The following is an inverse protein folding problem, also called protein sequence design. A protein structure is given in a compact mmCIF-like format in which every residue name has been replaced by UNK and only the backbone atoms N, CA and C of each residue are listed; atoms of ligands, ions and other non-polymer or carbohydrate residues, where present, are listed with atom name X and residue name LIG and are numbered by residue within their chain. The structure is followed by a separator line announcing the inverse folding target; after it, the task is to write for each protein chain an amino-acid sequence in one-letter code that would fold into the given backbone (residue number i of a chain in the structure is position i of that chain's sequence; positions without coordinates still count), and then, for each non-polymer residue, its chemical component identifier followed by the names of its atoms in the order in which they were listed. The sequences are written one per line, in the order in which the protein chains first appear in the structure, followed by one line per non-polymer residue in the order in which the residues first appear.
data_IF_188679517945
#
_entry.id   IF_188679517945
#
_cell.length_a   1.000
_cell.length_b   1.000
_cell.length_c   1.000
_cell.angle_alpha   90.00
_cell.angle_beta   90.00
_cell.angle_gamma   90.00
#
_symmetry.space_group_name_H-M   'P 1'
#
loop_
_entity.id
_entity.type
_entity.pdbx_description
1 polymer ?
#
# COMPACT_ATOMS: atom_id res chain seq x y z
N UNK A 1 -13.58 -1.81 1.15
CA UNK A 1 -13.19 -2.94 1.33
C UNK A 1 -12.89 -4.26 -0.07
N UNK A 2 -13.84 -4.88 -0.55
CA UNK A 2 -13.50 -5.73 -1.16
C UNK A 2 -12.82 -5.89 -2.23
N UNK A 3 -12.85 -4.42 -2.84
CA UNK A 3 -12.15 -4.52 -4.60
C UNK A 3 -10.71 -4.11 -3.87
N UNK A 4 -10.79 -3.17 -2.80
CA UNK A 4 -9.06 -2.83 -2.29
C UNK A 4 -8.09 -3.96 -1.80
N UNK A 5 -8.47 -5.16 -1.32
CA UNK A 5 -7.57 -6.68 -1.71
C UNK A 5 -7.45 -7.20 -2.85
N UNK A 6 -5.97 -7.16 -2.75
CA UNK A 6 -5.71 -8.26 -3.80
C UNK A 6 -4.28 -8.85 -3.43
N UNK A 7 -5.04 -10.35 -3.54
CA UNK A 7 -4.09 -11.57 -2.71
C UNK A 7 -3.66 -11.20 -1.66
N UNK A 8 -2.90 -10.83 -1.44
CA UNK A 8 -1.68 -10.68 -0.19
C UNK A 8 -1.42 -9.07 0.19
N UNK A 9 -2.01 -7.93 -0.44
CA UNK A 9 -1.65 -6.20 -0.24
C UNK A 9 -3.46 -6.43 -0.27
N UNK A 10 -3.32 -5.35 0.64
CA UNK A 10 -4.58 -4.55 0.91
C UNK A 10 -4.18 -3.08 0.46
N UNK A 11 -4.32 -2.80 -0.43
CA UNK A 11 -4.35 -1.35 -0.75
C UNK A 11 -5.42 -0.15 -0.63
N UNK A 12 -5.40 0.73 -0.04
CA UNK A 12 -6.81 1.97 0.11
C UNK A 12 -5.85 3.22 0.15
N UNK A 13 -7.05 4.20 0.26
CA UNK A 13 -6.52 5.72 -0.06
C UNK A 13 -7.57 6.36 0.51
N UNK A 14 -7.30 7.79 0.81
CA UNK A 14 -8.30 8.76 1.35
C UNK A 14 -7.97 10.30 1.59
N UNK A 15 -8.84 11.02 1.44
CA UNK A 15 -8.78 12.80 1.33
C UNK A 15 -8.34 13.20 2.74
N UNK A 16 -8.39 12.18 3.55
CA UNK A 16 -8.33 12.89 4.95
C UNK A 16 -7.56 12.49 6.17
N UNK A 17 -6.72 12.78 7.02
CA UNK A 17 -5.48 12.40 7.52
C UNK A 17 -6.13 11.06 8.77
N UNK A 18 -7.59 11.80 9.51
CA UNK A 18 -8.47 11.55 10.49
C UNK A 18 -8.40 9.94 9.93
N UNK A 19 -9.09 10.34 9.15
CA UNK A 19 -10.21 8.82 8.09
C UNK A 19 -9.06 7.83 7.65
N UNK A 20 -7.84 8.14 7.55
CA UNK A 20 -6.93 7.10 6.99
C UNK A 20 -6.21 6.27 8.76
N UNK A 21 -6.54 7.38 9.44
CA UNK A 21 -5.72 6.68 10.80
C UNK A 21 -7.28 5.87 11.91
N UNK A 22 -8.40 5.80 11.20
CA UNK A 22 -9.14 5.10 11.81
C UNK A 22 -9.58 4.15 10.59
N UNK A 23 -9.26 4.00 9.02
CA UNK A 23 -9.70 3.35 8.38
C UNK A 23 -8.66 2.32 8.81
N UNK A 24 -6.94 2.20 8.46
CA UNK A 24 -6.13 1.56 9.13
C UNK A 24 -6.42 0.74 10.84
N UNK A 25 -6.58 1.27 11.37
CA UNK A 25 -7.08 0.64 12.57
C UNK A 25 -8.08 -0.25 12.41
N UNK A 26 -9.43 -0.02 11.48
CA UNK A 26 -10.36 -0.66 11.39
C UNK A 26 -10.32 -1.97 10.91
N UNK A 27 -9.31 -1.68 9.88
CA UNK A 27 -8.53 -2.91 8.84
C UNK A 27 -7.75 -3.93 9.75
N UNK A 28 -6.84 -3.35 10.57
CA UNK A 28 -6.24 -3.71 11.36
C UNK A 28 -7.07 -4.52 12.09
N UNK A 29 -7.83 -4.39 12.94
CA UNK A 29 -8.60 -5.11 13.51
C UNK A 29 -9.62 -6.19 13.14
N UNK A 30 -10.05 -6.25 12.00
CA UNK A 30 -10.93 -7.23 11.27
C UNK A 30 -9.56 -8.21 10.54
N UNK A 31 -8.67 -7.79 10.27
CA UNK A 31 -7.69 -8.61 9.68
C UNK A 31 -7.13 -9.41 10.79
N UNK A 32 -6.54 -8.79 11.91
CA UNK A 32 -6.78 -9.97 13.64
C UNK A 32 -7.87 -10.57 13.71
N UNK A 33 -9.39 -10.48 13.80
CA UNK A 33 -10.20 -11.45 14.31
C UNK A 33 -10.22 -12.09 12.95
N UNK A 34 -9.71 -12.29 12.01
CA UNK A 34 -9.67 -13.32 10.62
C UNK A 34 -8.50 -13.89 10.81
N UNK A 35 -7.42 -13.74 12.04
CA UNK A 35 -6.59 -14.33 12.37
C UNK A 35 -5.23 -14.56 11.37
N UNK A 36 -5.67 -13.44 9.61
CA UNK A 36 -4.92 -12.66 9.00
C UNK A 36 -3.34 -11.72 9.67
N UNK A 37 -2.17 -12.17 10.02
CA UNK A 37 -1.39 -11.63 10.53
C UNK A 37 -0.66 -10.52 9.20
N UNK A 38 -0.79 -9.38 9.82
CA UNK A 38 -0.06 -8.03 8.60
C UNK A 38 1.56 -8.21 9.04
N UNK A 39 1.80 -8.59 7.61
CA UNK A 39 3.48 -8.38 7.45
C UNK A 39 4.66 -7.59 7.38
N UNK A 40 3.68 -6.31 6.41
CA UNK A 40 4.22 -5.13 6.16
C UNK A 40 3.10 -3.99 5.94
N UNK A 41 3.49 -2.93 6.45
CA UNK A 41 2.38 -1.94 6.52
C UNK A 41 3.15 -0.49 6.08
N UNK A 42 2.76 0.13 5.28
CA UNK A 42 3.51 1.64 4.36
C UNK A 42 2.05 2.40 4.07
N UNK A 43 2.91 3.72 3.94
CA UNK A 43 1.87 4.89 3.31
C UNK A 43 2.67 6.57 3.27
N UNK A 44 2.54 6.49 2.29
CA UNK A 44 2.68 8.22 2.07
C UNK A 44 3.14 9.18 3.03
N UNK A 45 2.00 9.35 4.47
CA UNK A 45 2.07 10.27 5.23
C UNK A 45 2.59 10.38 6.16
N UNK A 46 3.72 11.09 6.07
CA UNK A 46 4.79 11.09 7.92
C UNK A 46 4.22 11.24 8.78
N UNK A 47 2.78 11.77 9.17
CA UNK A 47 1.56 11.90 10.16
C UNK A 47 1.66 10.86 10.52
N UNK A 48 0.71 10.02 9.55
CA UNK A 48 0.03 8.61 9.83
C UNK A 48 1.27 7.36 10.58
N UNK A 49 2.73 7.58 9.47
CA UNK A 49 4.16 6.51 9.87
C UNK A 49 4.29 6.69 11.19
N UNK A 50 4.50 7.95 11.42
CA UNK A 50 4.68 8.35 13.25
C UNK A 50 3.83 7.91 13.81
N UNK A 51 1.90 8.59 13.87
CA UNK A 51 1.13 7.49 14.22
C UNK A 51 1.60 6.22 14.44
N UNK A 52 1.25 5.40 13.81
CA UNK A 52 1.86 4.22 13.95
C UNK A 52 2.76 3.64 14.53
N UNK A 53 3.96 3.77 14.13
CA UNK A 53 5.35 3.95 15.10
C UNK A 53 5.12 3.49 16.76
N UNK A 54 4.18 4.96 16.75
CA UNK A 54 3.90 5.26 17.92
C UNK A 54 2.75 4.55 19.02
N UNK A 55 1.74 4.03 18.39
CA UNK A 55 0.36 3.27 18.65
C UNK A 55 1.23 1.67 18.98
N UNK A 56 2.47 1.30 18.78
CA UNK A 56 2.81 0.32 18.29
C UNK A 56 1.79 -0.52 18.39
N UNK A 57 0.96 -0.69 17.32
CA UNK A 57 0.15 -1.79 16.81
C UNK A 57 0.71 -3.08 16.65
N UNK A 58 0.09 -3.90 17.45
CA UNK A 58 0.63 -4.97 18.06
C UNK A 58 0.46 -5.87 16.74
N UNK A 59 0.68 -6.10 15.55
CA UNK A 59 0.83 -6.82 14.29
C UNK A 59 2.71 -7.15 14.26
N UNK A 60 2.68 -8.76 14.18
CA UNK A 60 3.84 -8.73 13.69
C UNK A 60 4.45 -8.66 12.34
N UNK A 61 3.62 -7.31 12.09
CA UNK A 61 4.28 -6.90 10.45
C UNK A 61 5.19 -5.32 11.28
N UNK A 62 6.47 -5.67 10.40
CA UNK A 62 7.11 -4.31 10.39
C UNK A 62 6.80 -2.83 9.86
N UNK A 63 6.60 -1.56 10.28
CA UNK A 63 6.39 -0.46 9.64
C UNK A 63 7.64 -0.52 8.84
N UNK A 64 7.36 0.32 7.53
CA UNK A 64 7.82 0.56 6.79
C UNK A 64 8.84 2.13 6.98
N UNK A 65 9.72 2.67 6.89
CA UNK A 65 10.13 3.68 6.64
C UNK A 65 9.85 4.70 5.63
N UNK A 66 9.53 5.82 6.19
CA UNK A 66 9.10 6.76 4.68
C UNK A 66 10.23 6.75 4.24
N UNK A 67 10.68 6.42 2.81
CA UNK A 67 11.51 6.69 1.94
C UNK A 67 12.41 5.34 1.57
N UNK A 68 11.87 4.34 2.58
CA UNK A 68 12.35 3.42 1.98
C UNK A 68 11.17 2.44 0.64
N UNK A 69 12.36 2.14 -0.34
CA UNK A 69 11.33 1.73 -1.69
C UNK A 69 10.65 0.51 -1.38
N UNK A 70 9.35 -0.01 -1.15
CA UNK A 70 8.65 -0.72 -1.40
C UNK A 70 7.99 -1.17 -2.78
N UNK A 71 8.52 -2.79 -2.60
CA UNK A 71 7.88 -3.46 -3.99
C UNK A 71 6.11 -3.63 -3.67
N UNK A 72 5.07 -2.93 -4.03
CA UNK A 72 3.38 -3.50 -4.21
C UNK A 72 3.39 -3.52 -5.41
N UNK A 73 2.51 -4.65 -5.38
CA UNK A 73 1.93 -5.54 -6.62
C UNK A 73 3.04 -5.54 -8.23
N UNK A 74 4.10 -5.51 -7.29
CA UNK A 74 5.24 -6.12 -8.53
C UNK A 74 6.21 -5.23 -9.09
N UNK A 75 5.74 -3.43 -8.32
CA UNK A 75 6.64 -2.12 -8.85
C UNK A 75 7.38 -1.80 -7.79
N UNK A 76 8.37 -1.05 -7.79
CA UNK A 76 8.87 -0.14 -6.66
C UNK A 76 8.22 1.46 -6.08
N UNK A 77 7.23 1.36 -5.32
CA UNK A 77 6.91 2.75 -4.73
C UNK A 77 7.64 3.12 -3.71
N UNK A 78 7.99 4.56 -4.18
CA UNK A 78 8.58 5.68 -3.33
C UNK A 78 7.70 6.31 -2.70
N UNK A 79 7.54 6.29 -1.39
CA UNK A 79 5.99 6.07 -0.45
C UNK A 79 6.29 7.95 -0.13
N UNK A 80 7.82 8.22 0.30
CA UNK A 80 8.14 9.66 0.39
C UNK A 80 7.65 10.64 -0.86
N UNK A 81 7.75 10.32 -1.88
CA UNK A 81 7.32 11.26 -3.11
C UNK A 81 6.06 10.99 -3.56
N UNK A 82 5.35 9.67 -3.32
CA UNK A 82 4.43 8.88 -4.12
C UNK A 82 4.65 8.95 -5.41
N UNK A 83 5.91 7.87 -5.91
CA UNK A 83 6.34 7.95 -7.09
C UNK A 83 6.52 6.69 -7.46
N UNK A 84 5.86 5.64 -8.49
CA UNK A 84 6.42 4.68 -8.95
C UNK A 84 6.95 4.64 -9.72
N UNK A 85 8.30 3.58 -9.54
CA UNK A 85 9.16 3.57 -10.13
C UNK A 85 9.17 2.18 -11.00
N UNK A 86 9.75 2.09 -12.25
CA UNK A 86 9.86 1.06 -12.72
C UNK A 86 11.36 0.81 -13.26
N UNK A 87 11.53 -0.54 -13.14
CA UNK A 87 12.98 -0.76 -13.84
C UNK A 87 12.95 -1.39 -15.28
N UNK A 88 13.31 0.05 -16.27
CA UNK A 88 13.14 -0.47 -17.71
C UNK A 88 13.53 -2.27 -17.72
N UNK A 89 14.41 -2.23 -17.03
CA UNK A 89 14.96 -3.63 -18.02
C UNK A 89 13.64 -4.56 -17.54
N UNK A 90 12.87 -4.51 -17.00
CA UNK A 90 11.80 -5.19 -16.33
C UNK A 90 11.16 -4.79 -17.91
N UNK A 91 10.70 -3.76 -18.00
CA UNK A 91 9.80 -3.28 -18.92
C UNK A 91 10.02 -3.85 -20.09
N UNK A 92 11.16 -3.91 -20.82
CA UNK A 92 11.61 -4.63 -21.67
C UNK A 92 11.29 -5.92 -22.11
N UNK A 93 11.26 -6.57 -20.54
CA UNK A 93 10.60 -7.90 -21.17
C UNK A 93 9.30 -7.95 -20.89
N UNK A 94 8.78 -7.13 -20.21
CA UNK A 94 6.98 -6.80 -20.44
C UNK A 94 7.08 -6.49 -21.99
N UNK A 95 7.43 -5.60 -22.58
CA UNK A 95 7.59 -5.21 -24.11
C UNK A 95 6.23 -6.08 -24.78
N UNK A 96 6.50 -7.46 -24.57
CA UNK A 96 6.05 -8.39 -25.82
C UNK A 96 4.88 -9.13 -24.76
N UNK A 97 4.54 -8.76 -23.80
CA UNK A 97 3.64 -9.41 -23.37
C UNK A 97 2.01 -8.64 -23.56
N UNK A 98 1.60 -8.92 -24.22
CA UNK A 98 -0.05 -8.38 -24.40
C UNK A 98 -0.92 -7.91 -23.30
N UNK A 99 -0.91 -9.18 -22.35
CA UNK A 99 -0.89 -8.95 -20.94
C UNK A 99 -0.47 -7.79 -19.62
N UNK A 100 -0.78 -6.56 -20.11
CA UNK A 100 -0.52 -5.64 -19.09
C UNK A 100 -0.69 -6.80 -17.57
N UNK A 101 0.13 -7.27 -16.96
CA UNK A 101 -0.11 -8.09 -15.70
C UNK A 101 -1.39 -7.10 -14.88
N UNK A 102 -2.38 -7.95 -14.56
CA UNK A 102 -3.55 -7.46 -13.84
C UNK A 102 -2.82 -6.76 -12.72
N UNK A 103 -1.99 -6.67 -11.99
CA UNK A 103 -1.36 -6.07 -11.35
C UNK A 103 -1.35 -4.66 -11.24
N UNK A 104 -0.78 -4.36 -12.34
CA UNK A 104 -0.88 -3.21 -12.99
C UNK A 104 -2.36 -1.68 -13.59
N UNK A 105 -3.21 -3.18 -13.91
CA UNK A 105 -4.08 -2.65 -14.82
C UNK A 105 -4.63 -2.04 -13.27
N UNK A 106 -5.21 -3.11 -12.06
CA UNK A 106 -5.95 -2.28 -11.02
C UNK A 106 -5.46 -1.24 -10.07
N UNK A 107 -3.95 -1.42 -10.36
CA UNK A 107 -3.56 -0.02 -9.55
C UNK A 107 -3.66 1.39 -10.52
N UNK A 108 -3.68 1.18 -11.75
CA UNK A 108 -4.13 2.42 -12.59
C UNK A 108 -5.66 2.55 -13.27
N UNK A 109 -6.65 1.83 -12.58
CA UNK A 109 -8.13 2.11 -12.64
C UNK A 109 -8.50 2.06 -11.18
N UNK A 110 -8.34 2.13 -10.28
CA UNK A 110 -8.75 1.83 -8.68
C UNK A 110 -8.66 3.45 -8.29
N UNK A 111 -8.41 4.04 -9.00
CA UNK A 111 -8.51 5.67 -8.18
C UNK A 111 -7.13 6.14 -7.51
N UNK A 112 -6.12 5.30 -6.99
CA UNK A 112 -5.39 5.74 -5.81
C UNK A 112 -4.14 6.73 -6.46
N UNK A 113 -4.44 7.06 -7.33
CA UNK A 113 -3.44 7.85 -8.24
C UNK A 113 -4.13 9.43 -7.83
N UNK A 114 -5.44 9.48 -7.23
CA UNK A 114 -5.73 10.93 -6.87
C UNK A 114 -6.36 11.03 -5.45
N UNK A 115 -5.82 10.39 -4.53
CA UNK A 115 -5.74 10.48 -3.08
C UNK A 115 -4.69 11.02 -2.54
N UNK A 116 -4.18 12.07 -1.33
CA UNK A 116 -3.34 12.09 -0.89
C UNK A 116 -2.77 11.34 -0.36
N UNK A 117 -3.88 10.53 1.24
CA UNK A 117 -3.18 9.30 1.51
C UNK A 117 -3.26 8.51 1.16
N UNK A 118 -2.34 7.66 1.07
CA UNK A 118 -2.33 6.29 0.41
C UNK A 118 -1.80 5.27 1.48
N UNK A 119 -2.48 4.18 1.42
CA UNK A 119 -2.44 2.68 2.62
C UNK A 119 -1.95 1.66 1.71
N UNK A 120 -0.91 1.00 2.64
CA UNK A 120 -0.61 -0.52 1.88
C UNK A 120 -0.57 -1.42 3.12
N UNK A 121 -1.31 -2.36 3.26
CA UNK A 121 -1.54 -2.89 4.77
C UNK A 121 -1.50 -4.22 4.18
#
# INVERSE_FOLDING_TARGET
MLNELYVDDLINGTSDITEAIQLSSEMIYILSEASMNLRRWATNSPILNEAWKRTNVDCRGTSEELGVPLKILGIIWDNMNDNLKFDIRQFERLRNLEMVTVRLQKMLLHHFSTLPVILNI
#
